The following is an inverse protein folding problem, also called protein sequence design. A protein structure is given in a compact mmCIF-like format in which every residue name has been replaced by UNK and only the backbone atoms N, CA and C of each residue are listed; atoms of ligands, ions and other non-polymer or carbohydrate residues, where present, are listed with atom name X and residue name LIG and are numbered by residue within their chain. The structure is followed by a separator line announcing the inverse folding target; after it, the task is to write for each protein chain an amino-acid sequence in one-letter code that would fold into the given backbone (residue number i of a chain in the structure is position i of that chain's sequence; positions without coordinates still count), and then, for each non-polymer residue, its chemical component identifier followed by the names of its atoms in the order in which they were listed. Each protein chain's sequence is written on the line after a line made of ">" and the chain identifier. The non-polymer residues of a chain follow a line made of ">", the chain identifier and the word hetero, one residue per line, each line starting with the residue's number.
data_IF_603881430843
#
_entry.id   IF_603881430843
#
_cell.length_a   1.000
_cell.length_b   1.000
_cell.length_c   1.000
_cell.angle_alpha   90.00
_cell.angle_beta   90.00
_cell.angle_gamma   90.00
#
_symmetry.space_group_name_H-M   'P 1'
#
loop_
_entity.id
_entity.type
_entity.pdbx_description
1 polymer ?
#
# COMPACT_ATOMS: atom_id res chain seq x y z
N UNK A 1 17.49 -11.40 -1.53
CA UNK A 1 16.17 -10.59 -0.49
C UNK A 1 14.84 -11.43 -0.87
N UNK A 2 14.52 -11.48 0.22
CA UNK A 2 13.24 -12.66 0.54
C UNK A 2 12.33 -11.58 0.27
N UNK A 3 10.87 -11.93 -0.89
CA UNK A 3 9.65 -10.94 -1.49
C UNK A 3 8.79 -10.75 -0.63
N UNK A 4 8.29 -11.49 0.77
CA UNK A 4 7.79 -11.63 1.87
C UNK A 4 8.13 -10.34 2.95
N UNK A 5 7.17 -9.85 3.10
CA UNK A 5 7.22 -8.69 4.19
C UNK A 5 6.26 -8.88 5.05
N UNK A 6 6.55 -8.08 6.13
CA UNK A 6 5.32 -8.01 7.46
C UNK A 6 4.43 -6.66 7.12
N UNK A 7 3.35 -6.70 6.28
CA UNK A 7 2.41 -4.86 6.31
C UNK A 7 1.46 -5.32 7.63
N UNK A 8 1.58 -3.65 8.27
CA UNK A 8 0.93 -3.28 9.53
C UNK A 8 -0.41 -3.07 8.61
N UNK A 9 -1.63 -3.28 8.68
CA UNK A 9 -2.64 -3.00 7.82
C UNK A 9 -3.11 -1.78 9.02
N UNK A 10 -3.55 -0.36 7.95
CA UNK A 10 -4.96 0.51 8.54
C UNK A 10 -6.06 0.61 8.12
N UNK A 11 -6.37 0.39 6.85
CA UNK A 11 -7.35 0.28 6.30
C UNK A 11 -7.69 -1.38 5.67
N UNK A 12 -8.43 -1.67 6.18
CA UNK A 12 -9.12 -3.12 5.72
C UNK A 12 -9.56 -2.43 3.89
N UNK A 13 -9.73 -3.88 3.34
CA UNK A 13 -10.56 -3.74 2.30
C UNK A 13 -11.84 -3.57 2.51
N UNK A 14 -12.42 -2.68 1.30
CA UNK A 14 -13.83 -2.75 0.94
C UNK A 14 -14.67 -1.69 2.28
N UNK A 15 -13.57 -1.02 2.60
CA UNK A 15 -14.05 0.20 3.69
C UNK A 15 -13.55 1.57 3.11
N UNK A 16 -14.59 2.69 3.36
CA UNK A 16 -14.60 4.08 2.90
C UNK A 16 -13.76 4.27 4.63
N UNK A 17 -13.65 3.84 5.47
CA UNK A 17 -13.00 4.36 7.13
C UNK A 17 -11.61 4.59 6.49
N UNK A 18 -10.59 5.84 6.49
CA UNK A 18 -9.31 5.56 6.44
C UNK A 18 -8.56 5.94 8.12
N UNK A 19 -8.53 4.63 8.63
CA UNK A 19 -7.69 4.70 9.89
C UNK A 19 -6.49 5.01 9.76
N UNK A 20 -5.96 5.48 10.85
CA UNK A 20 -4.75 5.55 10.74
C UNK A 20 -4.02 5.05 12.38
N UNK A 21 -2.88 4.89 11.91
CA UNK A 21 -2.31 4.37 13.51
C UNK A 21 -0.99 4.71 13.92
N UNK A 22 -0.88 5.61 15.22
CA UNK A 22 -0.56 6.57 15.45
C UNK A 22 0.74 5.74 16.04
N UNK A 23 2.22 6.19 15.24
CA UNK A 23 2.91 5.33 15.79
C UNK A 23 3.59 5.50 16.84
N UNK A 24 3.33 6.28 17.54
CA UNK A 24 3.57 6.94 19.37
C UNK A 24 3.26 6.21 20.17
N UNK A 25 1.64 6.16 20.22
CA UNK A 25 1.06 5.55 21.30
C UNK A 25 0.40 4.22 20.95
N UNK A 26 0.49 3.83 19.32
CA UNK A 26 -0.38 2.66 18.84
C UNK A 26 -1.76 2.64 18.75
N UNK A 27 -2.69 3.61 18.75
CA UNK A 27 -3.87 4.18 18.98
C UNK A 27 -4.16 4.21 17.74
N UNK A 28 -5.14 3.15 17.06
CA UNK A 28 -6.06 3.28 15.82
C UNK A 28 -7.06 4.79 16.33
N UNK A 29 -7.47 5.54 14.78
CA UNK A 29 -7.96 6.41 14.78
C UNK A 29 -8.71 6.51 13.56
N UNK A 30 -9.94 7.16 13.56
CA UNK A 30 -10.59 7.21 11.86
C UNK A 30 -10.32 8.21 11.72
N UNK A 31 -9.32 8.70 10.68
CA UNK A 31 -8.60 10.39 10.36
C UNK A 31 -10.07 10.87 9.33
N UNK A 32 -10.25 10.31 8.67
CA UNK A 32 -11.77 10.75 7.91
C UNK A 32 -12.48 9.22 7.12
N UNK A 33 -13.74 9.49 6.83
CA UNK A 33 -14.40 9.00 6.23
C UNK A 33 -14.08 9.24 4.82
N UNK A 34 -13.84 8.50 3.33
CA UNK A 34 -13.68 8.89 1.99
C UNK A 34 -14.59 9.80 1.51
N UNK A 35 -14.18 10.71 1.12
CA UNK A 35 -15.46 11.79 0.56
C UNK A 35 -16.17 11.20 -0.81
N UNK A 36 -15.79 9.83 -1.33
CA UNK A 36 -16.23 9.33 -2.60
C UNK A 36 -16.68 8.14 -2.35
N UNK A 37 -17.78 8.00 -3.52
CA UNK A 37 -18.88 6.42 -3.10
C UNK A 37 -17.71 5.39 -3.52
N UNK A 38 -16.31 5.41 -3.44
CA UNK A 38 -15.03 4.01 -3.74
C UNK A 38 -15.15 3.90 -2.24
N UNK A 39 -14.76 2.53 -2.44
CA UNK A 39 -13.79 1.42 -0.69
C UNK A 39 -12.68 1.46 -1.83
N UNK A 40 -11.50 1.10 -0.62
CA UNK A 40 -10.45 0.60 -0.58
C UNK A 40 -10.54 -0.63 -1.65
N UNK A 41 -9.82 -0.84 -2.75
CA UNK A 41 -9.54 -2.03 -3.44
C UNK A 41 -9.06 -3.30 -2.94
N UNK A 42 -8.11 -2.79 -2.23
CA UNK A 42 -7.13 -3.96 -1.01
C UNK A 42 -7.18 -3.25 0.30
N UNK A 43 -6.26 -4.57 0.84
CA UNK A 43 -6.37 -4.24 2.66
C UNK A 43 -4.80 -3.11 2.00
N UNK A 44 -4.73 -1.97 2.73
CA UNK A 44 -3.54 -0.69 3.24
C UNK A 44 -3.11 -0.19 4.21
N UNK A 45 -1.80 -0.25 3.96
CA UNK A 45 -1.15 -0.15 5.70
C UNK A 45 1.01 -0.14 4.75
N UNK A 46 1.61 -0.19 5.52
CA UNK A 46 2.70 -0.05 5.91
C UNK A 46 3.37 -0.69 5.99
N UNK A 47 5.17 -0.67 5.72
CA UNK A 47 5.91 -1.66 6.38
C UNK A 47 6.84 -0.89 7.38
N UNK A 48 6.83 -0.91 8.59
CA UNK A 48 7.92 -1.00 9.36
C UNK A 48 9.18 -0.92 8.96
N UNK A 49 10.00 0.41 9.72
CA UNK A 49 11.40 0.67 9.78
C UNK A 49 12.10 1.23 8.11
N UNK A 50 10.89 1.94 7.52
CA UNK A 50 11.20 2.16 6.47
C UNK A 50 10.58 4.06 6.22
N UNK A 51 11.31 4.23 5.43
CA UNK A 51 10.95 5.88 5.42
C UNK A 51 10.82 6.26 3.56
N UNK A 52 9.64 6.60 3.19
CA UNK A 52 9.27 6.79 1.95
C UNK A 52 9.83 8.88 1.84
N UNK A 53 10.46 9.45 0.54
CA UNK A 53 10.28 10.46 0.85
C UNK A 53 9.48 11.66 0.87
N UNK A 54 8.00 10.86 1.23
CA UNK A 54 7.20 12.08 1.96
C UNK A 54 7.06 11.75 3.09
N UNK A 55 8.36 11.22 4.27
CA UNK A 55 8.66 11.37 5.02
C UNK A 55 7.47 10.95 6.40
N UNK A 56 7.03 9.74 5.68
CA UNK A 56 6.13 8.24 6.04
C UNK A 56 6.72 7.12 5.91
N UNK A 57 6.25 6.21 6.63
CA UNK A 57 6.28 4.83 6.19
C UNK A 57 6.44 4.56 4.86
N UNK A 58 6.86 3.30 4.16
CA UNK A 58 6.59 2.83 2.96
C UNK A 58 5.19 2.28 2.66
N UNK A 59 4.40 2.47 2.16
CA UNK A 59 2.77 2.31 1.86
C UNK A 59 2.74 1.11 0.89
N UNK A 60 1.63 0.26 1.16
CA UNK A 60 1.44 -1.00 1.09
C UNK A 60 0.09 -1.87 0.62
N UNK A 61 -0.14 -2.41 -0.33
CA UNK A 61 -1.47 -2.75 -0.78
C UNK A 61 -0.86 -4.02 -0.60
N UNK A 62 -2.31 -4.89 0.09
CA UNK A 62 -1.98 -6.09 0.25
C UNK A 62 -3.63 -6.34 -0.50
N UNK A 63 -3.31 -7.42 -1.37
CA UNK A 63 -4.63 -7.66 -2.21
C UNK A 63 -4.80 -8.99 -1.30
N UNK A 64 -6.45 -9.31 -0.90
CA UNK A 64 -6.74 -10.11 -0.09
C UNK A 64 -8.08 -10.76 -0.55
N UNK A 65 -8.05 -11.73 -0.11
CA UNK A 65 -9.78 -12.42 -0.48
C UNK A 65 -10.99 -11.89 0.49
N UNK A 66 -10.08 -12.01 1.66
CA UNK A 66 -10.94 -11.31 2.67
C UNK A 66 -10.07 -9.91 3.35
N UNK A 67 -11.13 -9.22 4.36
CA UNK A 67 -10.66 -8.20 4.93
C UNK A 67 -10.12 -8.33 6.05
N UNK A 68 -9.11 -8.23 6.40
CA UNK A 68 -8.65 -7.87 8.33
C UNK A 68 -9.11 -6.82 8.83
N UNK A 69 -8.12 -6.38 9.75
CA UNK A 69 -8.70 -5.33 10.95
C UNK A 69 -7.21 -4.73 11.08
N UNK A 70 -7.68 -3.32 11.53
CA UNK A 70 -6.94 -2.21 11.72
C UNK A 70 -5.75 -2.86 12.41
N UNK A 71 -4.55 -2.93 12.41
CA UNK A 71 -3.19 -3.26 13.23
C UNK A 71 -2.87 -4.74 13.38
N UNK A 72 -3.66 -5.16 12.30
CA UNK A 72 -3.28 -6.73 11.91
C UNK A 72 -2.08 -6.69 11.27
N UNK A 73 -0.57 -7.54 11.82
CA UNK A 73 0.09 -7.81 10.74
C UNK A 73 0.40 -8.89 9.59
N UNK A 74 0.13 -8.89 8.37
CA UNK A 74 -0.16 -9.45 7.38
C UNK A 74 0.80 -9.99 6.36
N UNK A 75 1.55 -11.34 6.50
CA UNK A 75 2.41 -11.81 5.53
C UNK A 75 2.56 -11.62 3.98
N UNK A 76 2.88 -10.15 3.39
CA UNK A 76 2.82 -10.11 2.22
C UNK A 76 4.14 -10.53 1.53
N UNK A 77 3.45 -10.64 0.25
CA UNK A 77 4.68 -11.70 -0.82
C UNK A 77 4.54 -10.00 -2.13
N UNK A 78 5.84 -9.46 -1.66
CA UNK A 78 5.73 -7.92 -2.73
C UNK A 78 5.89 -8.57 -4.36
N UNK A 79 4.91 -7.98 -4.73
CA UNK A 79 4.97 -8.73 -6.51
C UNK A 79 5.41 -7.42 -7.88
N UNK A 80 5.23 -5.91 -6.68
CA UNK A 80 5.65 -4.58 -7.63
C UNK A 80 5.27 -3.70 -7.28
N UNK A 81 5.36 -2.48 -7.71
CA UNK A 81 5.01 -1.19 -6.77
C UNK A 81 4.07 -0.15 -7.94
N UNK A 82 3.52 0.72 -7.99
CA UNK A 82 2.48 1.58 -8.29
C UNK A 82 3.40 3.26 -8.03
N UNK A 83 3.79 3.77 -9.27
CA UNK A 83 4.04 4.91 -9.24
C UNK A 83 3.05 6.31 -9.24
N UNK A 84 3.02 6.56 -8.01
CA UNK A 84 1.70 7.66 -7.67
C UNK A 84 2.32 9.29 -6.67
N UNK A 85 1.63 10.33 -7.29
CA UNK A 85 2.12 11.10 -6.89
C UNK A 85 0.88 12.01 -6.06
N UNK A 86 1.07 12.44 -5.23
CA UNK A 86 -0.16 12.50 -4.24
C UNK A 86 -0.17 13.84 -3.43
N UNK A 87 -0.58 15.18 -5.01
CA UNK A 87 -0.67 16.49 -4.23
C UNK A 87 0.73 16.97 -4.04
N UNK A 88 1.48 16.58 -5.50
CA UNK A 88 2.68 17.02 -5.79
C UNK A 88 3.89 15.76 -5.48
N UNK A 89 3.67 15.66 -4.56
CA UNK A 89 4.76 14.41 -3.70
C UNK A 89 4.56 12.80 -3.81
N UNK A 90 6.01 13.10 -4.08
CA UNK A 90 5.80 11.42 -4.63
C UNK A 90 5.54 10.21 -3.29
N UNK A 91 4.69 9.60 -3.80
CA UNK A 91 3.54 8.26 -2.47
C UNK A 91 3.98 6.92 -3.41
N UNK A 92 4.76 5.87 -3.63
CA UNK A 92 5.06 4.96 -4.27
C UNK A 92 3.96 3.99 -3.46
N UNK A 93 3.39 3.17 -3.93
CA UNK A 93 2.77 2.23 -3.14
C UNK A 93 3.09 0.61 -3.40
N UNK A 94 3.78 -0.04 -2.62
CA UNK A 94 3.89 -1.34 -3.20
C UNK A 94 2.60 -2.15 -3.13
N UNK A 95 2.52 -3.24 -3.89
CA UNK A 95 1.76 -3.82 -4.58
C UNK A 95 2.31 -5.20 -3.96
N UNK A 96 1.48 -6.21 -3.37
CA UNK A 96 1.65 -7.01 -2.81
C UNK A 96 0.33 -8.33 -2.55
N UNK A 97 0.33 -9.82 -2.74
CA UNK A 97 -1.13 -10.52 -2.31
C UNK A 97 -0.60 -11.13 -1.07
N UNK A 98 -1.46 -11.51 -0.36
CA UNK A 98 -1.56 -12.40 0.93
C UNK A 98 -0.53 -13.58 0.97
N UNK A 99 0.67 -13.65 1.43
CA UNK A 99 1.13 -15.00 1.36
C UNK A 99 0.63 -16.23 1.69
N UNK A 100 -0.16 -16.27 3.22
CA UNK A 100 -1.04 -17.00 3.70
C UNK A 100 -2.41 -17.71 3.33
N UNK A 101 -2.10 -16.98 1.99
CA UNK A 101 -3.85 -17.31 0.86
C UNK A 101 -3.65 -18.25 0.21
N UNK A 102 -4.34 -19.17 -0.11
CA UNK A 102 -3.90 -20.31 -1.15
C UNK A 102 -4.26 -19.74 -2.40
N UNK A 103 -4.97 -19.11 -2.57
CA UNK A 103 -5.85 -18.30 -3.45
C UNK A 103 -4.46 -17.68 -4.37
N UNK A 104 -3.76 -17.51 -3.66
CA UNK A 104 -2.88 -16.81 -4.81
C UNK A 104 -1.80 -16.98 -5.05
N UNK A 105 -1.33 -18.31 -4.91
CA UNK A 105 -0.32 -19.60 -4.65
C UNK A 105 0.39 -19.50 -5.84
N UNK A 106 -0.28 -18.55 -7.04
CA UNK A 106 0.40 -18.77 -8.03
C UNK A 106 0.24 -17.52 -8.87
N UNK A 107 0.43 -16.41 -8.10
CA UNK A 107 0.65 -15.22 -7.94
C UNK A 107 2.22 -14.69 -7.98
N UNK A 108 3.21 -14.32 -8.47
CA UNK A 108 4.29 -14.04 -8.26
C UNK A 108 4.99 -12.92 -8.80
N UNK A 109 4.04 -12.68 -9.68
CA UNK A 109 4.48 -10.68 -10.56
C UNK A 109 3.15 -10.27 -10.67
N UNK A 110 3.36 -9.14 -11.53
CA UNK A 110 2.04 -8.11 -11.67
C UNK A 110 1.40 -9.14 -12.72
N UNK A 111 2.00 -9.60 -13.68
CA UNK A 111 1.56 -10.47 -14.72
C UNK A 111 0.85 -11.36 -14.62
N UNK A 112 0.43 -11.90 -13.13
CA UNK A 112 -0.27 -13.04 -13.12
C UNK A 112 -1.60 -12.59 -12.45
N UNK A 113 -1.83 -11.73 -12.03
CA UNK A 113 -3.34 -10.70 -11.96
C UNK A 113 -3.79 -10.33 -12.93
N UNK A 114 -4.95 -10.01 -12.90
CA UNK A 114 -6.30 -9.87 -13.72
C UNK A 114 -5.67 -8.45 -14.14
N UNK A 115 -5.75 -7.85 -15.59
CA UNK A 115 -5.52 -6.53 -16.01
C UNK A 115 -6.27 -5.70 -15.21
N UNK A 116 -7.98 -5.85 -15.15
CA UNK A 116 -8.92 -5.58 -14.77
C UNK A 116 -8.28 -4.74 -12.87
N UNK A 117 -7.90 -5.92 -12.84
CA UNK A 117 -7.25 -5.57 -11.17
C UNK A 117 -6.22 -4.41 -10.80
N UNK A 118 -5.30 -4.39 -11.99
CA UNK A 118 -4.21 -3.67 -11.97
C UNK A 118 -5.26 -2.06 -12.23
N UNK A 119 -5.92 -2.44 -13.49
CA UNK A 119 -6.78 -1.01 -13.96
C UNK A 119 -7.39 -0.13 -12.50
N UNK A 120 -7.98 -1.24 -11.64
CA UNK A 120 -9.74 -0.99 -11.09
C UNK A 120 -8.43 0.15 -9.74
N UNK A 121 -7.55 -1.00 -9.41
CA UNK A 121 -6.25 -0.13 -8.27
C UNK A 121 -6.26 1.39 -8.85
N UNK A 122 -5.74 1.23 -10.12
CA UNK A 122 -5.08 2.74 -10.82
C UNK A 122 -5.93 3.55 -10.69
N UNK A 123 -7.58 3.38 -10.93
CA UNK A 123 -8.43 4.07 -11.13
C UNK A 123 -8.94 4.66 -9.33
N UNK A 124 -8.63 3.52 -8.25
CA UNK A 124 -8.93 3.93 -7.38
C UNK A 124 -8.65 5.18 -6.47
N UNK A 125 -6.84 5.17 -7.11
CA UNK A 125 -5.75 5.97 -6.39
C UNK A 125 -6.02 7.21 -7.76
N UNK A 126 -6.23 7.53 -8.59
CA UNK A 126 -6.82 8.33 -9.34
C UNK A 126 -8.02 9.34 -8.99
N UNK A 127 -8.94 8.27 -8.45
CA UNK A 127 -9.76 9.16 -8.28
C UNK A 127 -10.61 9.41 -6.32
N UNK A 128 -9.89 8.81 -5.47
CA UNK A 128 -10.07 8.40 -4.11
C UNK A 128 -10.28 9.97 -3.83
N UNK A 129 -9.48 11.01 -4.08
CA UNK A 129 -9.44 12.40 -3.67
C UNK A 129 -9.88 13.59 -4.34
N UNK A 130 -10.35 12.78 -5.60
CA UNK A 130 -11.05 14.14 -6.25
C UNK A 130 -12.18 14.65 -5.85
N UNK A 131 -13.10 14.63 -5.00
CA UNK A 131 -13.80 15.82 -4.00
C UNK A 131 -13.15 16.28 -2.82
N UNK A 132 -12.51 15.78 -2.96
CA UNK A 132 -11.65 16.51 -1.73
C UNK A 132 -10.47 17.86 -2.72
N UNK A 133 -10.26 17.85 -3.69
CA UNK A 133 -9.84 18.52 -4.55
C UNK A 133 -8.64 18.64 -4.43
N UNK A 134 -7.89 17.53 -4.38
CA UNK A 134 -6.77 16.67 -4.63
C UNK A 134 -6.19 16.51 -5.72
N UNK A 135 -5.33 16.69 -6.41
CA UNK A 135 -5.18 15.77 -7.60
C UNK A 135 -3.73 14.54 -7.20
N UNK A 136 -4.20 13.61 -7.80
CA UNK A 136 -3.43 12.37 -7.53
C UNK A 136 -3.57 12.01 -9.06
N UNK A 137 -2.04 12.30 -9.25
CA UNK A 137 -1.27 11.38 -10.92
C UNK A 137 -1.02 9.90 -10.35
N UNK A 138 -1.57 9.70 -11.16
CA UNK A 138 -0.62 7.60 -10.61
C UNK A 138 -0.29 7.24 -12.59
N UNK A 139 1.04 6.95 -12.17
CA UNK A 139 1.76 6.84 -13.11
C UNK A 139 1.67 4.97 -13.97
N UNK A 140 2.74 4.47 -13.90
CA UNK A 140 3.53 3.17 -14.44
C UNK A 140 3.50 2.27 -13.03
N UNK A 141 3.16 1.02 -13.05
CA UNK A 141 3.75 -0.18 -12.28
C UNK A 141 4.92 -0.63 -12.75
N UNK A 142 5.43 -1.09 -11.62
CA UNK A 142 6.75 -1.08 -12.16
C UNK A 142 7.11 -2.80 -11.28
N UNK A 143 7.91 -3.76 -11.93
CA UNK A 143 8.08 -4.87 -11.55
C UNK A 143 8.77 -5.12 -10.36
N UNK A 144 8.32 -6.44 -9.65
CA UNK A 144 9.13 -7.42 -8.37
C UNK A 144 10.83 -6.63 -7.84
N UNK A 145 11.10 -6.74 -9.02
CA UNK A 145 12.93 -6.47 -8.38
C UNK A 145 12.77 -5.27 -8.29
N UNK A 146 12.16 -4.02 -8.90
CA UNK A 146 12.32 -2.77 -8.87
C UNK A 146 11.53 -2.42 -7.39
N UNK A 147 10.54 -2.99 -7.13
CA UNK A 147 9.87 -3.18 -5.64
C UNK A 147 10.45 -3.42 -4.47
N UNK A 148 11.25 -4.41 -5.01
CA UNK A 148 12.46 -4.86 -3.46
C UNK A 148 13.13 -4.20 -3.67
N UNK A 149 13.87 -3.02 -4.75
CA UNK A 149 15.19 -2.08 -4.64
C UNK A 149 14.40 -1.08 -3.88
N UNK A 150 13.24 -0.66 -4.36
CA UNK A 150 12.63 0.65 -3.39
C UNK A 150 12.30 0.26 -1.82
N UNK A 151 12.22 -0.71 -1.29
CA UNK A 151 11.98 -1.62 -0.37
C UNK A 151 13.80 -0.89 0.48
N UNK A 152 14.51 -1.77 -0.16
CA UNK A 152 15.81 -1.60 0.22
C UNK A 152 16.37 0.18 0.64
N UNK A 153 15.95 1.10 -0.21
CA UNK A 153 16.16 2.63 0.09
C UNK A 153 15.28 2.81 0.83
N UNK A 154 14.10 2.93 1.19
CA UNK A 154 13.03 3.08 1.93
C UNK A 154 13.72 2.53 3.81
N UNK A 155 14.57 1.10 3.88
CA UNK A 155 14.64 1.04 4.83
C UNK A 155 16.28 1.77 5.15
N UNK A 156 16.94 1.73 4.36
CA UNK A 156 17.85 2.91 4.16
C UNK A 156 18.57 4.04 4.84
N UNK A 157 17.05 4.22 4.42
CA UNK A 157 16.17 6.44 4.69
C UNK A 157 15.72 6.15 5.75
N UNK A 158 15.23 5.37 6.38
CA UNK A 158 15.00 5.12 7.76
C UNK A 158 16.33 4.97 8.77
N UNK A 159 17.12 4.21 8.43
CA UNK A 159 18.33 3.69 9.27
C UNK A 159 19.24 5.15 9.69
N UNK A 160 19.63 5.94 8.31
CA UNK A 160 19.80 6.99 8.51
C UNK A 160 19.29 8.14 8.81
N UNK A 161 18.10 8.10 9.24
CA UNK A 161 17.52 9.40 9.93
C UNK A 161 16.93 9.60 11.30
N UNK A 162 17.80 7.83 11.78
CA UNK A 162 18.25 7.84 13.31
C UNK A 162 18.96 8.21 14.01
N UNK A 163 20.35 8.65 12.96
CA UNK A 163 21.34 9.35 13.66
C UNK A 163 21.75 10.73 13.70
#
# INVERSE_FOLDING_TARGET
>A
MNNVVEAIIEIPLKTKNKFEIDKKTNRIKLDRVLYSAMTYPAEYGYIENTLAKDGDPLDILVISSEPTFPGCIVPARVIGYLSVVDNGHEDYKLISVVDVDPRYNDVNCLSDLSQFTLEEIKNFFQNYKELQNIEVKVYDYHDKQSALDLIIECQKRYQESRH
#
